data_IF_151226884625
#
_entry.id   IF_151226884625
#
_cell.length_a   1.000
_cell.length_b   1.000
_cell.length_c   1.000
_cell.angle_alpha   90.00
_cell.angle_beta   90.00
_cell.angle_gamma   90.00
#
_symmetry.space_group_name_H-M   'P 1'
#
loop_
_entity.id
_entity.type
_entity.pdbx_description
1 polymer ?
#
# COMPACT_ATOMS: atom_id res chain seq x y z
N UNK A 1 -10.06 37.97 22.07
CA UNK A 1 -9.13 38.13 21.44
C UNK A 1 -8.69 37.11 21.11
N UNK A 2 -8.15 36.46 19.92
CA UNK A 2 -7.75 35.21 19.51
C UNK A 2 -5.88 35.74 19.03
N UNK A 3 -4.55 35.70 19.62
CA UNK A 3 -3.63 36.21 19.01
C UNK A 3 -2.80 34.90 18.09
N UNK A 4 -2.12 35.23 17.25
CA UNK A 4 -1.20 34.21 16.61
C UNK A 4 -0.10 34.71 16.77
N UNK A 5 0.97 33.94 16.78
CA UNK A 5 2.46 34.03 17.12
C UNK A 5 3.18 32.93 15.65
N UNK A 6 4.21 33.87 15.04
CA UNK A 6 4.46 33.47 13.66
C UNK A 6 5.97 32.82 13.40
N UNK A 7 6.35 31.65 14.00
CA UNK A 7 7.70 30.99 14.11
C UNK A 7 8.87 31.54 13.70
N UNK A 8 8.20 31.85 12.15
CA UNK A 8 9.32 32.40 11.46
C UNK A 8 9.96 33.58 11.28
N UNK A 9 9.08 34.61 12.41
CA UNK A 9 9.66 35.76 13.05
C UNK A 9 10.16 36.21 14.23
N UNK A 10 10.79 34.82 15.06
CA UNK A 10 11.33 34.98 16.39
C UNK A 10 12.30 36.15 15.97
N UNK A 11 12.60 36.64 17.09
CA UNK A 11 13.97 37.50 17.21
C UNK A 11 15.48 36.84 17.18
N UNK A 12 16.59 37.43 17.06
CA UNK A 12 17.84 36.91 17.99
C UNK A 12 17.85 36.22 18.67
N UNK A 13 18.81 35.20 19.22
CA UNK A 13 18.98 34.35 20.15
C UNK A 13 19.05 35.64 21.73
N UNK A 14 18.69 36.05 22.45
CA UNK A 14 19.18 36.64 23.81
C UNK A 14 19.41 35.76 25.21
N UNK A 15 19.91 36.25 25.85
CA UNK A 15 20.08 35.92 27.37
C UNK A 15 19.06 36.02 28.50
N UNK A 16 18.63 35.07 28.78
CA UNK A 16 17.24 35.90 29.69
C UNK A 16 16.03 36.11 28.32
N UNK A 17 15.78 34.70 27.71
CA UNK A 17 14.59 35.08 26.87
C UNK A 17 13.10 34.08 27.88
N UNK A 18 11.95 35.16 27.53
CA UNK A 18 11.35 34.88 28.02
C UNK A 18 10.33 33.16 27.52
N UNK A 19 9.96 32.44 28.48
CA UNK A 19 10.16 30.56 28.51
C UNK A 19 9.43 30.89 27.17
N UNK A 20 8.09 31.21 27.00
CA UNK A 20 7.24 31.25 26.05
C UNK A 20 8.18 31.06 24.35
N UNK A 21 9.34 32.04 24.15
CA UNK A 21 10.25 32.18 22.98
C UNK A 21 11.21 30.87 23.31
N UNK A 22 11.50 30.14 24.37
CA UNK A 22 12.37 29.19 24.20
C UNK A 22 11.01 28.28 23.39
N UNK A 23 10.20 28.11 24.34
CA UNK A 23 8.99 27.13 23.38
C UNK A 23 8.94 27.20 22.18
N UNK A 24 8.57 28.69 21.78
CA UNK A 24 8.42 29.00 20.56
C UNK A 24 9.71 28.16 19.56
N UNK A 25 10.86 28.62 19.95
CA UNK A 25 12.17 28.01 19.36
C UNK A 25 12.52 26.47 19.33
N UNK A 26 11.83 25.88 20.14
CA UNK A 26 11.59 24.55 20.03
C UNK A 26 10.63 23.91 19.27
N UNK A 27 9.89 24.08 18.91
CA UNK A 27 8.68 24.10 17.68
C UNK A 27 9.13 24.56 16.47
N UNK A 28 10.36 25.95 16.55
CA UNK A 28 10.65 25.79 15.18
C UNK A 28 11.74 24.95 14.87
N UNK A 29 12.65 24.24 15.68
CA UNK A 29 13.77 23.58 15.51
C UNK A 29 13.06 22.23 14.26
N UNK A 30 14.25 22.37 13.51
CA UNK A 30 13.93 21.53 12.29
C UNK A 30 14.52 19.93 12.18
N UNK A 31 15.41 19.63 13.45
CA UNK A 31 16.62 18.28 14.00
C UNK A 31 16.04 18.31 15.00
N UNK A 32 16.00 16.93 15.46
CA UNK A 32 16.25 17.04 16.96
C UNK A 32 16.93 17.14 17.91
N UNK A 33 18.49 17.50 17.15
CA UNK A 33 19.47 18.55 17.61
C UNK A 33 19.84 19.40 18.07
N UNK A 34 18.69 20.28 17.25
CA UNK A 34 18.36 21.83 17.03
C UNK A 34 17.28 21.89 18.53
N UNK A 35 15.92 21.00 18.22
CA UNK A 35 15.31 21.08 19.68
C UNK A 35 15.97 20.63 21.46
N UNK A 36 16.88 19.42 20.86
CA UNK A 36 17.74 19.32 22.12
C UNK A 36 18.46 20.44 22.64
N UNK A 37 19.19 21.39 21.80
CA UNK A 37 20.62 22.37 22.11
C UNK A 37 19.15 23.32 22.70
N UNK A 38 17.58 23.88 22.54
CA UNK A 38 16.57 24.98 23.02
C UNK A 38 16.59 23.90 24.00
N UNK A 39 16.18 22.69 24.32
CA UNK A 39 15.63 22.23 25.66
C UNK A 39 16.43 22.62 26.50
N UNK A 40 17.82 21.90 26.53
CA UNK A 40 19.06 22.27 27.29
C UNK A 40 19.24 23.74 28.10
N UNK A 41 18.24 24.33 27.80
CA UNK A 41 18.29 25.84 27.91
C UNK A 41 16.91 26.09 28.72
N UNK A 42 16.46 24.76 29.65
CA UNK A 42 15.11 25.32 30.13
C UNK A 42 14.16 24.18 30.83
N UNK A 43 14.64 23.51 31.93
CA UNK A 43 14.47 22.21 32.83
C UNK A 43 13.03 21.83 32.11
N UNK A 44 11.60 22.26 31.83
CA UNK A 44 11.01 22.28 31.31
C UNK A 44 10.39 21.67 30.14
N UNK A 45 11.10 22.22 29.21
CA UNK A 45 11.15 22.27 27.72
C UNK A 45 12.35 20.91 27.45
N UNK A 46 13.51 20.63 28.51
CA UNK A 46 14.17 19.65 28.76
C UNK A 46 13.27 17.90 28.90
N UNK A 47 12.11 18.44 30.26
CA UNK A 47 11.43 16.98 30.77
C UNK A 47 10.71 16.74 29.63
N UNK A 48 10.30 17.95 29.21
CA UNK A 48 9.20 17.41 27.14
C UNK A 48 9.77 16.90 25.95
N UNK A 49 11.33 17.33 25.57
CA UNK A 49 11.95 16.83 25.12
C UNK A 49 12.20 14.98 25.51
N UNK A 50 12.60 14.97 26.93
CA UNK A 50 13.00 13.57 27.14
C UNK A 50 11.42 12.46 27.07
N UNK A 51 10.39 12.87 27.56
CA UNK A 51 9.32 12.42 27.25
C UNK A 51 8.77 11.80 25.69
N UNK A 52 8.82 13.59 24.93
CA UNK A 52 8.63 12.66 23.70
C UNK A 52 9.93 11.98 22.83
N UNK A 53 11.28 11.82 23.24
CA UNK A 53 12.21 10.52 22.82
C UNK A 53 11.31 9.72 23.10
N UNK A 54 10.97 9.19 24.66
CA UNK A 54 10.70 8.00 25.10
C UNK A 54 9.28 7.75 24.27
N UNK A 55 8.19 8.29 24.07
CA UNK A 55 6.86 8.15 23.19
C UNK A 55 7.31 8.14 21.62
N UNK A 56 8.50 8.46 21.46
CA UNK A 56 8.62 8.54 20.19
C UNK A 56 9.45 7.03 19.61
N UNK A 57 10.36 6.69 20.12
CA UNK A 57 10.51 5.11 20.45
C UNK A 57 9.44 4.22 20.39
N UNK A 58 8.29 4.61 21.24
CA UNK A 58 7.34 2.98 21.18
C UNK A 58 6.24 3.54 19.62
N UNK A 59 6.31 4.79 19.58
CA UNK A 59 5.42 5.02 18.50
C UNK A 59 6.34 4.19 16.93
N UNK A 60 7.73 4.68 17.01
CA UNK A 60 8.34 3.82 15.97
C UNK A 60 8.33 2.30 15.44
N UNK A 61 8.76 1.55 16.91
CA UNK A 61 8.40 0.33 16.99
C UNK A 61 7.15 -0.18 16.70
N UNK A 62 5.54 0.68 17.18
CA UNK A 62 4.41 0.87 16.69
C UNK A 62 4.97 0.62 14.64
N UNK A 63 4.73 1.52 14.56
CA UNK A 63 4.98 1.84 13.00
C UNK A 63 6.01 0.89 11.86
N UNK A 64 6.98 0.61 12.82
CA UNK A 64 8.18 -0.85 12.52
C UNK A 64 7.08 -2.32 11.91
N UNK A 65 6.42 -2.18 13.25
CA UNK A 65 5.96 -3.60 13.46
C UNK A 65 4.41 -3.44 12.65
N UNK A 66 3.50 -2.23 12.59
CA UNK A 66 2.92 -2.31 11.53
C UNK A 66 2.99 -2.33 10.21
N UNK A 67 4.43 -1.85 9.81
CA UNK A 67 4.54 -1.90 8.22
C UNK A 67 5.13 -3.12 8.30
N UNK A 68 5.52 -3.90 8.94
CA UNK A 68 6.13 -5.71 8.88
C UNK A 68 4.77 -6.14 8.66
N UNK A 69 3.64 -6.00 9.27
CA UNK A 69 2.35 -6.65 9.65
C UNK A 69 1.81 -6.30 8.30
N UNK A 70 1.48 -4.97 7.51
CA UNK A 70 1.53 -5.04 6.11
C UNK A 70 1.87 -5.27 5.49
N UNK A 71 2.84 -5.32 5.12
CA UNK A 71 4.49 -6.39 4.14
C UNK A 71 3.71 -7.68 3.80
N UNK A 72 3.56 -8.20 5.27
CA UNK A 72 2.91 -9.65 5.28
C UNK A 72 1.47 -9.88 4.60
N UNK A 73 0.60 -9.06 5.25
CA UNK A 73 -0.65 -9.12 4.58
C UNK A 73 -0.63 -9.18 2.94
N UNK A 74 -0.17 -7.77 2.84
CA UNK A 74 0.30 -7.48 1.10
C UNK A 74 0.83 -8.81 0.64
N UNK A 75 1.48 -9.54 0.54
CA UNK A 75 2.38 -10.61 0.32
C UNK A 75 1.19 -11.81 0.33
N UNK A 76 0.55 -12.16 1.19
CA UNK A 76 -0.45 -13.30 1.02
C UNK A 76 -1.11 -12.85 0.57
N UNK A 77 -2.05 -12.03 0.16
CA UNK A 77 -3.29 -11.30 -0.59
C UNK A 77 -2.24 -11.49 -1.91
N UNK A 78 -1.32 -11.05 -2.33
CA UNK A 78 -0.70 -11.27 -3.92
C UNK A 78 -0.76 -12.69 -3.91
N UNK A 79 -0.33 -13.52 -3.38
CA UNK A 79 0.37 -14.80 -3.54
C UNK A 79 -1.05 -15.43 -3.60
N UNK A 80 -2.33 -15.51 -3.01
CA UNK A 80 -3.52 -16.12 -2.73
C UNK A 80 -3.83 -15.69 -4.40
N UNK A 81 -4.33 -14.37 -4.70
CA UNK A 81 -4.25 -14.11 -6.04
C UNK A 81 -3.51 -14.57 -7.21
N UNK A 82 -2.51 -14.63 -7.00
CA UNK A 82 -1.58 -15.45 -8.18
C UNK A 82 -1.94 -16.86 -8.26
N UNK A 83 -2.23 -17.33 -7.39
CA UNK A 83 -2.46 -19.12 -7.43
C UNK A 83 -4.22 -19.08 -7.99
N UNK A 84 -4.91 -18.38 -7.45
CA UNK A 84 -6.04 -17.87 -8.26
C UNK A 84 -6.01 -18.28 -9.57
N UNK A 85 -5.54 -16.76 -10.03
CA UNK A 85 -4.99 -16.53 -11.42
C UNK A 85 -4.73 -17.61 -12.40
N UNK A 86 -3.75 -18.27 -11.67
CA UNK A 86 -2.92 -19.70 -12.36
C UNK A 86 -4.05 -20.83 -12.40
N UNK A 87 -4.96 -20.79 -11.28
CA UNK A 87 -5.39 -21.99 -11.58
C UNK A 87 -6.68 -21.68 -12.59
N UNK A 88 -7.14 -20.44 -12.29
CA UNK A 88 -8.36 -19.92 -13.88
C UNK A 88 -7.87 -20.36 -15.05
N UNK A 89 -6.62 -19.71 -15.22
CA UNK A 89 -5.59 -19.58 -16.48
C UNK A 89 -5.43 -21.29 -16.74
N UNK A 90 -5.12 -21.94 -15.75
CA UNK A 90 -4.72 -23.41 -16.16
C UNK A 90 -6.14 -24.00 -16.68
N UNK A 91 -7.47 -23.94 -15.70
CA UNK A 91 -8.15 -24.47 -16.08
C UNK A 91 -8.84 -23.98 -17.47
N UNK A 92 -8.49 -22.41 -17.94
CA UNK A 92 -9.00 -21.96 -19.06
C UNK A 92 -8.07 -22.72 -20.16
N UNK A 93 -7.30 -23.13 -20.24
CA UNK A 93 -6.23 -23.00 -21.19
C UNK A 93 -6.60 -24.87 -21.32
N UNK A 94 -6.87 -25.85 -20.51
CA UNK A 94 -7.49 -27.10 -20.76
C UNK A 94 -8.54 -26.98 -21.31
N UNK A 95 -9.38 -26.35 -21.12
CA UNK A 95 -10.88 -26.55 -21.69
C UNK A 95 -10.43 -26.15 -23.29
N UNK A 96 -9.64 -24.94 -23.26
CA UNK A 96 -9.32 -24.67 -25.01
C UNK A 96 -8.65 -25.62 -25.71
N UNK A 97 -8.02 -26.37 -25.15
CA UNK A 97 -7.10 -27.49 -25.52
C UNK A 97 -8.09 -28.36 -25.45
N UNK A 98 -9.14 -29.21 -25.12
CA UNK A 98 -10.10 -30.20 -25.15
C UNK A 98 -11.00 -29.42 -26.61
N UNK A 99 -11.40 -28.17 -26.32
CA UNK A 99 -12.49 -28.03 -27.40
C UNK A 99 -11.42 -27.98 -28.59
N UNK A 100 -10.33 -27.50 -29.35
CA UNK A 100 -9.59 -27.70 -30.35
C UNK A 100 -9.05 -29.15 -30.64
N UNK A 101 -8.85 -29.98 -30.11
CA UNK A 101 -8.98 -31.16 -30.10
C UNK A 101 -10.43 -31.72 -30.54
N UNK A 102 -11.55 -31.34 -29.86
CA UNK A 102 -12.68 -32.03 -30.18
C UNK A 102 -13.25 -31.18 -31.87
N UNK A 103 -12.70 -30.30 -32.29
CA UNK A 103 -12.98 -29.93 -33.30
C UNK A 103 -11.89 -30.23 -34.47
N UNK A 104 -10.79 -30.42 -34.10
CA UNK A 104 -10.02 -31.37 -34.86
C UNK A 104 -10.48 -32.66 -35.20
N UNK A 105 -11.70 -33.21 -34.40
CA UNK A 105 -12.18 -34.66 -34.91
C UNK A 105 -13.46 -34.34 -35.70
N UNK A 106 -13.59 -33.06 -36.27
CA UNK A 106 -14.72 -32.48 -36.94
C UNK A 106 -16.22 -32.81 -36.18
N UNK A 107 -15.99 -32.52 -34.65
CA UNK A 107 -17.27 -32.00 -33.92
C UNK A 107 -17.89 -30.59 -33.91
N UNK A 108 -18.98 -30.70 -33.94
CA UNK A 108 -19.55 -29.44 -34.31
C UNK A 108 -19.13 -28.52 -32.79
N UNK A 109 -19.77 -27.44 -32.73
CA UNK A 109 -20.10 -26.41 -31.42
C UNK A 109 -20.89 -27.01 -30.59
N UNK A 110 -22.05 -27.51 -30.85
CA UNK A 110 -23.00 -27.36 -30.38
C UNK A 110 -22.98 -29.03 -29.99
N UNK A 111 -22.12 -29.70 -30.33
CA UNK A 111 -21.72 -31.08 -30.18
C UNK A 111 -20.90 -31.16 -28.51
N UNK A 112 -19.65 -30.05 -28.98
CA UNK A 112 -18.80 -29.68 -28.16
C UNK A 112 -19.39 -29.20 -26.76
N UNK A 113 -20.07 -28.34 -26.52
CA UNK A 113 -21.36 -28.08 -25.63
C UNK A 113 -21.91 -28.60 -24.56
N UNK A 114 -22.28 -29.82 -25.58
CA UNK A 114 -22.94 -30.69 -24.70
C UNK A 114 -22.09 -31.49 -24.39
N UNK A 115 -20.90 -32.04 -25.18
CA UNK A 115 -20.19 -33.22 -24.12
C UNK A 115 -19.23 -32.49 -23.15
N UNK A 116 -19.56 -31.11 -22.89
CA UNK A 116 -18.47 -29.93 -22.14
C UNK A 116 -19.40 -29.71 -20.98
N UNK A 117 -20.78 -29.81 -21.37
CA UNK A 117 -21.65 -29.47 -19.99
C UNK A 117 -22.04 -28.07 -19.94
N UNK A 118 -21.65 -27.09 -21.16
CA UNK A 118 -21.44 -25.79 -21.54
C UNK A 118 -22.27 -25.23 -21.96
N UNK A 119 -22.41 -23.74 -22.19
CA UNK A 119 -23.05 -23.08 -23.36
C UNK A 119 -22.63 -22.64 -24.88
N UNK A 120 -23.27 -22.94 -25.45
CA UNK A 120 -22.89 -22.56 -26.83
C UNK A 120 -22.07 -21.52 -26.97
N UNK A 121 -22.58 -20.45 -26.44
CA UNK A 121 -21.96 -19.19 -26.99
C UNK A 121 -20.54 -18.93 -26.06
N UNK A 122 -20.19 -19.70 -24.90
CA UNK A 122 -18.96 -19.93 -24.15
C UNK A 122 -18.06 -20.75 -25.06
N UNK A 123 -18.72 -21.36 -25.59
CA UNK A 123 -17.79 -22.34 -26.55
C UNK A 123 -17.33 -21.90 -28.24
N UNK A 124 -18.23 -20.93 -28.44
CA UNK A 124 -17.86 -20.09 -29.76
C UNK A 124 -16.75 -19.26 -29.11
N UNK A 125 -17.07 -18.19 -28.44
CA UNK A 125 -15.82 -17.28 -27.69
C UNK A 125 -14.22 -18.12 -27.27
N UNK A 126 -14.72 -18.81 -26.79
CA UNK A 126 -13.16 -19.56 -26.81
C UNK A 126 -12.75 -20.51 -28.24
N UNK A 127 -13.33 -20.99 -29.03
CA UNK A 127 -12.97 -21.34 -30.35
C UNK A 127 -12.60 -19.99 -31.21
N UNK A 128 -13.12 -19.11 -31.29
CA UNK A 128 -12.77 -17.58 -31.93
C UNK A 128 -11.77 -17.62 -31.54
N UNK A 129 -11.59 -17.10 -30.38
CA UNK A 129 -10.24 -17.04 -29.66
C UNK A 129 -9.14 -17.76 -29.71
N UNK A 130 -9.07 -19.26 -29.65
CA UNK A 130 -7.97 -20.09 -30.20
C UNK A 130 -7.94 -20.23 -31.98
N UNK A 131 -9.09 -19.59 -32.68
CA UNK A 131 -8.54 -19.41 -34.21
C UNK A 131 -8.39 -18.37 -34.24
N UNK A 132 -7.73 -17.32 -33.51
CA UNK A 132 -6.80 -15.56 -33.54
C UNK A 132 -7.91 -14.93 -34.28
N UNK A 133 -9.25 -15.06 -33.84
CA UNK A 133 -10.35 -13.57 -34.29
C UNK A 133 -10.87 -13.41 -32.90
N UNK A 134 -9.33 -12.08 -33.05
CA UNK A 134 -10.31 -11.23 -31.74
C UNK A 134 -11.21 -10.55 -31.58
N UNK A 135 -12.16 -10.15 -31.04
CA UNK A 135 -13.46 -9.52 -31.40
C UNK A 135 -13.04 -8.03 -31.72
N UNK A 136 -13.69 -7.45 -32.74
CA UNK A 136 -13.29 -5.80 -32.44
C UNK A 136 -14.14 -5.13 -31.39
N UNK A 137 -12.76 -4.28 -31.10
CA UNK A 137 -13.65 -3.41 -29.45
C UNK A 137 -14.51 -2.33 -30.25
#
# INVERSE_FOLDING_TARGET
ELRILELKKLPVRTEGEKLLISWMRFFAAKTRKEMRIVAQTDEYIDEAFEELEKLSADKQKWMEYEARQKAIRDYNTQVQSYWEDGLEEGQRQLKMELIKKKMARGKTLEQIADDLETDVESIRALAEEISGETPPV
#
